data_IF_826073569870
#
_entry.id   IF_826073569870
#
_cell.length_a   1.000
_cell.length_b   1.000
_cell.length_c   1.000
_cell.angle_alpha   90.00
_cell.angle_beta   90.00
_cell.angle_gamma   90.00
#
_symmetry.space_group_name_H-M   'P 1'
#
loop_
_entity.id
_entity.type
_entity.pdbx_description
1 polymer ?
#
# COMPACT_ATOMS: atom_id res chain seq x y z
N UNK A 1 -28.93 -3.62 0.50
CA UNK A 1 -28.62 -4.00 -0.83
C UNK A 1 -27.29 -3.59 -1.31
N UNK A 2 -25.85 -4.23 -0.57
CA UNK A 2 -24.76 -3.86 -0.90
C UNK A 2 -24.56 -4.50 -2.56
N UNK A 3 -24.58 -3.14 -3.98
CA UNK A 3 -23.83 -3.61 -5.30
C UNK A 3 -22.29 -4.17 -5.18
N UNK A 4 -22.01 -4.85 -5.68
CA UNK A 4 -21.01 -5.45 -6.03
C UNK A 4 -20.37 -4.35 -6.71
N UNK A 5 -20.18 -3.24 -6.71
CA UNK A 5 -19.11 -1.97 -7.85
C UNK A 5 -18.02 -2.68 -8.07
N UNK A 6 -17.88 -3.11 -9.59
CA UNK A 6 -17.13 -4.03 -10.16
C UNK A 6 -15.64 -3.79 -9.80
N UNK A 7 -14.68 -4.35 -9.32
CA UNK A 7 -13.12 -4.05 -9.41
C UNK A 7 -12.82 -2.92 -9.88
N UNK A 8 -12.47 -1.90 -9.22
CA UNK A 8 -11.83 -1.18 -10.00
C UNK A 8 -10.48 -1.30 -9.50
N UNK A 9 -9.53 -0.92 -10.80
CA UNK A 9 -8.75 -1.21 -11.02
C UNK A 9 -7.54 0.37 -11.32
N UNK A 10 -8.61 0.90 -11.18
CA UNK A 10 -7.50 2.47 -11.88
C UNK A 10 -7.98 3.33 -10.88
N UNK A 11 -7.41 4.51 -10.31
CA UNK A 11 -7.47 5.76 -9.72
C UNK A 11 -6.57 6.78 -9.80
N UNK A 12 -6.79 7.91 -10.63
CA UNK A 12 -6.55 9.00 -11.37
C UNK A 12 -5.01 8.63 -12.63
N UNK A 13 -5.62 7.72 -13.28
CA UNK A 13 -4.98 7.11 -14.48
C UNK A 13 -4.01 5.94 -13.68
N UNK A 14 -3.68 5.68 -12.15
CA UNK A 14 -2.37 5.18 -11.96
C UNK A 14 -3.64 3.81 -12.08
N UNK A 15 -2.94 2.24 -11.81
CA UNK A 15 -3.47 1.32 -11.71
C UNK A 15 -2.96 1.03 -9.78
N UNK A 16 -4.37 0.52 -9.15
CA UNK A 16 -4.51 -0.19 -8.41
C UNK A 16 -5.06 -1.78 -8.04
N UNK A 17 -5.00 -1.87 -6.80
CA UNK A 17 -5.35 -3.41 -6.12
C UNK A 17 -6.91 -3.50 -6.58
N UNK A 18 -7.67 -4.47 -7.10
CA UNK A 18 -8.89 -4.71 -7.43
C UNK A 18 -9.45 -4.75 -6.25
N UNK A 19 -10.50 -4.58 -5.56
CA UNK A 19 -11.79 -4.70 -4.24
C UNK A 19 -12.57 -4.74 -4.76
N UNK A 20 -13.48 -5.38 -3.82
CA UNK A 20 -15.33 -5.01 -4.23
C UNK A 20 -15.65 -5.11 -2.54
N UNK A 21 -16.63 -3.71 -3.05
CA UNK A 21 -17.30 -3.08 -2.02
C UNK A 21 -18.60 -3.94 -0.65
N UNK A 22 -18.13 -4.61 0.02
CA UNK A 22 -19.04 -5.31 0.62
C UNK A 22 -20.04 -4.21 1.32
N UNK A 23 -19.70 -3.75 2.04
CA UNK A 23 -20.64 -2.82 2.70
C UNK A 23 -20.40 -1.44 2.68
N UNK A 24 -21.42 -0.01 2.45
CA UNK A 24 -21.37 1.34 2.53
C UNK A 24 -22.28 1.82 2.98
N UNK A 25 -21.78 2.99 4.07
CA UNK A 25 -23.04 3.65 4.79
C UNK A 25 -22.02 5.06 4.86
N UNK A 26 -22.90 6.28 4.47
CA UNK A 26 -22.76 7.39 4.52
C UNK A 26 -20.86 7.99 3.93
N UNK A 27 -20.32 8.13 4.71
CA UNK A 27 -18.58 7.91 4.48
C UNK A 27 -17.97 7.20 4.99
N UNK A 28 -18.55 6.61 5.17
CA UNK A 28 -17.85 4.68 5.18
C UNK A 28 -18.35 3.73 4.89
N UNK A 29 -16.88 2.90 4.31
CA UNK A 29 -17.07 1.62 3.13
C UNK A 29 -16.06 0.55 4.07
N UNK A 30 -16.57 -0.68 3.23
CA UNK A 30 -15.76 -2.25 3.60
C UNK A 30 -15.64 -2.37 2.37
N UNK A 31 -13.67 -2.55 1.82
CA UNK A 31 -13.27 -3.00 1.17
C UNK A 31 -12.81 -4.77 1.32
N UNK A 32 -12.95 -5.30 0.77
CA UNK A 32 -12.55 -6.56 0.72
C UNK A 32 -11.40 -6.59 -0.75
N UNK A 33 -10.23 -6.97 -0.20
CA UNK A 33 -9.16 -6.74 -1.69
C UNK A 33 -8.82 -8.36 -1.59
N UNK A 34 -8.78 -8.58 -3.13
CA UNK A 34 -8.21 -9.62 -3.51
C UNK A 34 -6.76 -9.92 -2.69
N UNK A 35 -6.41 -10.77 -2.96
CA UNK A 35 -5.21 -11.32 -3.22
C UNK A 35 -4.36 -10.68 -4.20
N UNK A 36 -2.91 -9.77 -3.74
CA UNK A 36 -2.16 -8.73 -5.09
C UNK A 36 -0.51 -9.28 -4.21
N UNK A 37 0.10 -9.27 -4.99
CA UNK A 37 1.96 -8.81 -5.04
C UNK A 37 2.11 -7.28 -4.61
N UNK A 38 3.15 -7.26 -3.21
CA UNK A 38 2.81 -6.19 -2.25
C UNK A 38 4.95 -5.69 -2.72
N UNK A 39 5.57 -4.96 -2.91
CA UNK A 39 6.72 -4.44 -2.38
C UNK A 39 6.83 -4.17 -1.02
N UNK A 40 7.48 -4.37 -0.18
CA UNK A 40 7.09 -3.87 1.17
C UNK A 40 8.43 -3.28 1.62
N UNK A 41 8.80 -2.39 2.80
CA UNK A 41 9.75 -1.93 3.67
C UNK A 41 9.52 -1.57 5.06
N UNK A 42 10.07 -2.25 5.73
CA UNK A 42 10.53 -2.36 7.54
C UNK A 42 11.17 -1.30 7.41
N UNK A 43 10.96 -0.15 8.44
CA UNK A 43 11.80 0.95 8.30
C UNK A 43 11.18 1.27 10.00
N UNK A 44 12.64 1.83 10.73
CA UNK A 44 12.56 2.45 12.00
C UNK A 44 12.54 3.63 12.50
N UNK A 45 11.62 4.57 13.05
CA UNK A 45 11.90 6.00 13.27
C UNK A 45 10.50 6.52 13.81
N UNK A 46 10.53 7.76 13.60
CA UNK A 46 9.07 8.54 13.75
C UNK A 46 8.50 8.06 12.56
N UNK A 47 6.98 8.23 12.90
CA UNK A 47 5.66 7.76 11.87
C UNK A 47 6.48 9.08 10.52
N UNK A 48 6.08 9.81 10.42
CA UNK A 48 6.97 10.98 9.81
C UNK A 48 8.36 10.83 8.77
N UNK A 49 9.58 10.30 9.42
CA UNK A 49 10.63 10.04 8.93
C UNK A 49 10.80 8.70 8.59
N UNK A 50 10.42 7.87 8.75
CA UNK A 50 9.89 6.17 8.50
C UNK A 50 9.12 6.33 7.16
N UNK A 51 7.70 7.65 7.01
CA UNK A 51 7.21 7.07 5.43
C UNK A 51 8.07 7.52 4.72
N UNK A 52 9.08 9.00 4.74
CA UNK A 52 9.87 9.42 3.60
C UNK A 52 10.71 8.23 3.34
N UNK A 53 11.31 7.34 4.23
CA UNK A 53 12.62 6.73 4.14
C UNK A 53 12.26 5.64 3.30
N UNK A 54 10.97 5.11 3.92
CA UNK A 54 10.20 3.61 3.01
C UNK A 54 10.14 3.87 1.51
N UNK A 55 9.10 5.29 1.64
CA UNK A 55 8.79 5.44 0.01
C UNK A 55 10.42 5.64 -0.52
N UNK A 56 11.15 6.54 -0.05
CA UNK A 56 12.64 7.11 -1.09
C UNK A 56 13.18 5.03 -1.33
N UNK A 57 12.62 4.20 -0.61
CA UNK A 57 13.32 2.49 -1.06
C UNK A 57 12.97 2.31 -2.24
N UNK A 58 10.95 2.04 -1.84
CA UNK A 58 10.33 2.04 -2.56
C UNK A 58 10.71 2.63 -4.40
N UNK A 59 10.46 3.99 -4.36
CA UNK A 59 10.71 4.46 -5.68
C UNK A 59 12.07 4.45 -6.26
N UNK A 60 13.08 4.08 -5.35
CA UNK A 60 14.78 2.99 -6.01
C UNK A 60 14.28 2.12 -6.98
N UNK A 61 13.35 0.86 -5.72
CA UNK A 61 13.02 -0.53 -6.67
C UNK A 61 12.10 0.23 -8.34
N UNK A 62 10.71 0.74 -7.75
CA UNK A 62 10.11 0.92 -9.18
C UNK A 62 10.68 1.55 -10.07
N UNK A 63 11.92 2.65 -10.15
CA UNK A 63 12.22 3.27 -10.82
C UNK A 63 14.13 2.43 -11.61
N UNK A 64 13.75 1.41 -11.48
CA UNK A 64 14.78 0.13 -11.87
C UNK A 64 16.12 0.20 -11.52
N UNK A 65 16.00 0.43 -9.67
CA UNK A 65 16.38 0.15 -8.70
C UNK A 65 16.88 -1.55 -8.33
N UNK A 66 15.89 -2.48 -9.22
CA UNK A 66 15.62 -3.95 -8.70
C UNK A 66 16.98 -4.96 -9.62
N UNK A 67 16.69 -5.92 -9.51
CA UNK A 67 17.85 -6.98 -10.01
C UNK A 67 18.10 -6.78 -11.67
N UNK A 68 16.71 -6.63 -12.24
CA UNK A 68 16.67 -6.58 -13.68
C UNK A 68 16.78 -5.47 -14.28
N UNK A 69 17.00 -4.38 -13.62
CA UNK A 69 17.11 -2.75 -13.92
C UNK A 69 15.48 -2.85 -14.75
N UNK A 70 14.70 -2.76 -14.43
CA UNK A 70 13.24 -2.62 -15.27
C UNK A 70 12.43 -1.89 -14.45
N UNK A 71 11.89 -1.04 -15.14
CA UNK A 71 10.75 0.22 -14.53
C UNK A 71 9.89 -0.30 -14.56
N UNK A 72 9.12 -0.32 -13.24
CA UNK A 72 7.83 -0.99 -12.50
C UNK A 72 6.90 0.82 -12.84
N UNK A 73 5.93 0.19 -13.35
CA UNK A 73 4.56 1.81 -13.22
C UNK A 73 4.22 1.66 -11.66
N UNK A 74 4.07 3.42 -11.43
CA UNK A 74 3.51 3.47 -10.00
C UNK A 74 1.85 3.30 -10.15
N UNK A 75 1.98 2.48 -8.95
CA UNK A 75 0.41 2.25 -8.55
C UNK A 75 0.23 2.95 -7.13
N UNK A 76 -1.36 3.39 -7.07
CA UNK A 76 -2.24 3.56 -5.79
C UNK A 76 -2.99 2.64 -5.33
N UNK A 77 -3.48 3.07 -4.06
CA UNK A 77 -2.80 3.79 -3.28
C UNK A 77 -0.83 2.92 -2.29
N UNK A 78 -0.49 4.12 -1.97
CA UNK A 78 0.71 3.82 -1.19
C UNK A 78 0.09 3.37 0.28
N UNK A 79 -0.05 2.26 0.51
CA UNK A 79 -0.19 1.63 1.98
C UNK A 79 0.89 1.69 3.29
N UNK A 80 0.82 1.76 4.34
CA UNK A 80 1.44 2.17 5.44
C UNK A 80 1.16 1.59 6.70
N UNK A 81 1.69 0.67 7.39
CA UNK A 81 1.08 -0.29 8.75
C UNK A 81 1.94 -0.27 9.44
N UNK A 82 1.90 0.25 11.04
CA UNK A 82 2.77 0.01 12.11
C UNK A 82 3.04 -1.29 12.03
N UNK A 83 4.07 -1.84 12.26
CA UNK A 83 4.47 -3.19 12.91
C UNK A 83 4.48 -3.40 14.35
N UNK A 84 3.18 -3.45 14.93
CA UNK A 84 3.02 -3.79 16.41
C UNK A 84 3.61 -5.49 16.24
N UNK A 85 4.62 -5.94 16.48
CA UNK A 85 5.30 -6.92 16.87
C UNK A 85 4.70 -6.38 18.65
N UNK A 86 4.05 -7.50 19.23
CA UNK A 86 3.94 -7.44 20.38
C UNK A 86 5.09 -7.96 21.30
N UNK A 87 6.02 -7.11 22.00
CA UNK A 87 6.39 -6.74 22.84
C UNK A 87 7.73 -6.04 22.20
N UNK A 88 8.08 -5.01 23.25
CA UNK A 88 9.26 -4.09 23.41
C UNK A 88 9.78 -3.04 22.47
N UNK A 89 8.99 -1.78 22.84
CA UNK A 89 9.82 -0.97 22.67
C UNK A 89 10.55 0.09 21.76
N UNK A 90 10.30 -0.35 20.28
CA UNK A 90 10.21 0.69 19.36
C UNK A 90 9.83 0.65 18.25
N UNK A 91 8.83 1.72 17.18
CA UNK A 91 8.11 2.07 17.33
C UNK A 91 8.49 1.66 15.65
N UNK A 92 8.33 0.30 14.75
CA UNK A 92 8.61 -0.16 13.43
C UNK A 92 7.93 0.21 12.39
N UNK A 93 7.17 0.63 11.46
CA UNK A 93 6.52 1.05 10.11
C UNK A 93 7.28 0.02 9.09
N UNK A 94 6.13 -0.26 8.16
CA UNK A 94 5.98 -1.27 6.81
C UNK A 94 5.55 0.03 6.29
#
# INVERSE_FOLDING_TARGET
>A
MAGAAGAETTHKGYEMPPYSVEWQEDAREIRSYGPHLLAEVTVSGSRSGAIQKGFRVLAGYIFGGNATGEKIAMTVPVAQTPETRGDTGGETWV
#
